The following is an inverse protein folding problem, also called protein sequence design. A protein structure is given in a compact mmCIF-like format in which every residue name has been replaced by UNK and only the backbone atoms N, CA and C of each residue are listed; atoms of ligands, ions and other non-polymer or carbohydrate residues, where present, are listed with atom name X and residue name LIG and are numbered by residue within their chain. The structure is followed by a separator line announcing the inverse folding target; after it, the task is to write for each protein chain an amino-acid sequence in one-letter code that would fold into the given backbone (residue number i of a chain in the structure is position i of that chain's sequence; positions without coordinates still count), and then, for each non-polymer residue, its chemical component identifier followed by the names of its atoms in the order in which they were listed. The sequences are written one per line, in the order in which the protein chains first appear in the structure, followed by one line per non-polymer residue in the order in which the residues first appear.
data_IF_018282889244
#
_entry.id   IF_018282889244
#
_cell.length_a   1.000
_cell.length_b   1.000
_cell.length_c   1.000
_cell.angle_alpha   90.00
_cell.angle_beta   90.00
_cell.angle_gamma   90.00
#
_symmetry.space_group_name_H-M   'P 1'
#
loop_
_entity.id
_entity.type
_entity.pdbx_description
1 polymer ?
#
# COMPACT_ATOMS: atom_id res chain seq x y z
N UNK A 1 -18.40 -11.15 17.42
CA UNK A 1 -18.93 -11.41 16.25
C UNK A 1 -18.03 -10.67 15.65
N UNK A 2 -17.75 -10.72 14.82
CA UNK A 2 -15.89 -10.37 13.72
C UNK A 2 -16.68 -8.89 13.15
N UNK A 3 -15.97 -8.27 14.03
CA UNK A 3 -15.80 -6.17 13.62
C UNK A 3 -15.88 -6.00 12.31
N UNK A 4 -14.33 -7.08 11.92
CA UNK A 4 -13.92 -6.93 10.06
C UNK A 4 -14.41 -8.13 10.09
N UNK A 5 -15.38 -7.77 8.50
CA UNK A 5 -15.52 -8.72 7.69
C UNK A 5 -15.15 -8.73 6.33
N UNK A 6 -15.02 -9.98 5.57
CA UNK A 6 -14.77 -10.25 4.32
C UNK A 6 -15.89 -9.99 3.53
N UNK A 7 -15.82 -9.50 2.30
CA UNK A 7 -16.90 -9.41 1.42
C UNK A 7 -16.20 -9.03 -0.10
N UNK A 8 -17.37 -9.16 -1.08
CA UNK A 8 -16.79 -9.21 -2.37
C UNK A 8 -17.62 -7.81 -3.49
N UNK A 9 -16.93 -7.28 -4.45
CA UNK A 9 -16.91 -6.57 -4.81
C UNK A 9 -16.95 -6.73 -6.57
N UNK A 10 -18.34 -7.02 -7.41
CA UNK A 10 -17.71 -7.02 -8.89
C UNK A 10 -17.92 -5.67 -9.28
N UNK A 11 -16.53 -5.29 -10.25
CA UNK A 11 -16.08 -4.54 -11.09
C UNK A 11 -15.80 -4.89 -12.46
N UNK A 12 -16.21 -4.50 -13.05
CA UNK A 12 -16.00 -4.67 -15.07
C UNK A 12 -15.65 -6.40 -15.37
N UNK A 13 -16.77 -7.09 -14.58
CA UNK A 13 -17.14 -8.52 -14.83
C UNK A 13 -15.50 -9.31 -13.31
N UNK A 14 -14.91 -8.56 -13.07
CA UNK A 14 -14.05 -8.86 -12.50
C UNK A 14 -14.25 -9.15 -10.65
N UNK A 15 -14.10 -9.92 -9.82
CA UNK A 15 -14.69 -9.81 -8.28
C UNK A 15 -13.29 -9.95 -7.86
N UNK A 16 -14.06 -8.61 -6.95
CA UNK A 16 -12.63 -8.48 -6.24
C UNK A 16 -13.17 -8.55 -4.55
N UNK A 17 -12.65 -9.07 -3.45
CA UNK A 17 -12.32 -9.30 -2.44
C UNK A 17 -12.09 -8.19 -1.55
N UNK A 18 -12.61 -7.46 -0.49
CA UNK A 18 -12.07 -6.34 0.77
C UNK A 18 -12.63 -7.17 1.96
N UNK A 19 -12.12 -6.25 3.14
CA UNK A 19 -11.63 -6.28 4.36
C UNK A 19 -12.80 -5.16 4.62
N UNK A 20 -14.07 -5.11 5.13
CA UNK A 20 -15.22 -3.75 5.45
C UNK A 20 -15.74 -4.24 7.21
N UNK A 21 -15.25 -2.93 7.86
CA UNK A 21 -15.56 -2.98 9.06
C UNK A 21 -16.65 -1.52 8.98
N UNK A 22 -17.60 -1.92 9.32
CA UNK A 22 -19.09 -1.18 9.55
C UNK A 22 -18.44 0.37 10.83
N UNK A 23 -19.07 1.59 9.81
CA UNK A 23 -18.61 2.91 11.12
C UNK A 23 -19.80 3.17 11.44
N UNK A 24 -20.28 3.80 12.86
CA UNK A 24 -21.19 4.67 12.96
C UNK A 24 -21.55 5.63 12.10
N UNK A 25 -21.21 6.24 11.28
CA UNK A 25 -21.21 7.33 10.52
C UNK A 25 -21.47 6.89 9.10
N UNK A 26 -22.55 6.77 8.32
CA UNK A 26 -22.55 6.41 6.74
C UNK A 26 -21.83 6.99 5.94
N UNK A 27 -21.66 8.25 6.47
CA UNK A 27 -21.09 9.56 5.16
C UNK A 27 -19.72 9.45 5.69
N UNK A 28 -19.16 8.67 6.39
CA UNK A 28 -17.59 8.73 6.04
C UNK A 28 -16.87 7.87 6.15
N UNK A 29 -16.04 7.51 5.22
CA UNK A 29 -15.41 6.41 4.54
C UNK A 29 -13.97 6.72 5.12
N UNK A 30 -12.93 5.04 5.17
CA UNK A 30 -11.69 5.11 4.89
C UNK A 30 -11.69 4.35 3.52
N UNK A 31 -10.80 4.44 3.01
CA UNK A 31 -10.49 3.70 1.87
C UNK A 31 -9.08 3.18 2.07
N UNK A 32 -8.56 1.80 2.28
CA UNK A 32 -7.20 1.51 2.17
C UNK A 32 -6.64 0.53 0.75
N UNK A 33 -5.33 0.98 0.63
CA UNK A 33 -4.95 -0.27 -0.24
C UNK A 33 -3.74 -0.30 0.08
N UNK A 34 -3.00 -1.89 0.44
CA UNK A 34 -2.26 -2.73 0.75
C UNK A 34 -0.54 -2.39 0.15
N UNK A 35 0.21 -2.99 0.81
CA UNK A 35 1.19 -2.89 -0.05
C UNK A 35 1.73 -4.16 -1.04
N UNK A 36 2.62 -4.13 -1.86
CA UNK A 36 2.93 -5.37 -3.03
C UNK A 36 3.34 -6.20 -1.90
N UNK A 37 2.85 -7.40 -2.63
CA UNK A 37 2.68 -9.02 -2.15
C UNK A 37 1.89 -8.82 -0.69
N UNK A 38 1.41 -8.14 0.04
CA UNK A 38 0.05 -8.06 1.02
C UNK A 38 -1.43 -8.86 0.47
N UNK A 39 -2.00 -8.49 1.50
CA UNK A 39 -3.43 -8.05 1.37
C UNK A 39 -4.12 -7.22 2.73
N UNK A 40 -5.65 -7.27 2.01
CA UNK A 40 -6.30 -6.17 2.91
C UNK A 40 -6.37 -6.65 4.84
N UNK A 41 -6.41 -8.28 4.89
CA UNK A 41 -6.63 -8.94 5.68
C UNK A 41 -5.22 -9.00 7.13
N UNK A 42 -4.03 -8.48 6.12
CA UNK A 42 -2.54 -7.88 6.95
C UNK A 42 -3.22 -7.36 7.95
N UNK A 43 -3.83 -6.10 7.32
CA UNK A 43 -3.74 -4.78 7.79
C UNK A 43 -4.85 -5.03 9.03
N UNK A 44 -6.20 -5.69 9.68
CA UNK A 44 -6.58 -6.19 10.24
C UNK A 44 -6.64 -6.07 11.88
N UNK A 45 -5.38 -5.88 12.65
CA UNK A 45 -5.42 -5.37 13.81
C UNK A 45 -5.20 -3.93 13.83
N UNK A 46 -4.37 -3.97 12.85
CA UNK A 46 -4.03 -2.09 13.10
C UNK A 46 -5.81 -1.38 12.08
N UNK A 47 -6.39 -1.93 11.66
CA UNK A 47 -7.90 -1.44 11.10
C UNK A 47 -8.46 -1.58 12.64
N UNK A 48 -8.47 -2.28 13.68
CA UNK A 48 -9.02 -2.51 14.77
C UNK A 48 -8.58 -1.64 15.81
N UNK A 49 -7.74 -0.78 15.47
CA UNK A 49 -7.15 0.00 16.34
C UNK A 49 -7.28 0.98 16.52
N UNK A 50 -7.00 1.76 14.65
CA UNK A 50 -7.22 2.86 14.20
C UNK A 50 -8.96 3.31 14.69
N UNK A 51 -9.61 2.25 14.38
CA UNK A 51 -11.32 2.45 14.60
C UNK A 51 -11.77 2.46 15.85
N UNK A 52 -11.22 1.87 16.88
CA UNK A 52 -11.23 2.50 18.14
C UNK A 52 -10.84 3.60 18.42
N UNK A 53 -9.45 3.88 18.30
CA UNK A 53 -9.14 5.69 18.55
C UNK A 53 -9.93 6.23 17.91
N UNK A 54 -10.87 6.25 16.65
CA UNK A 54 -11.59 7.03 15.57
C UNK A 54 -12.87 6.90 16.47
N UNK A 55 -13.61 6.34 17.48
CA UNK A 55 -14.37 6.05 17.89
C UNK A 55 -15.68 5.39 17.19
N UNK A 56 -15.19 4.54 16.23
CA UNK A 56 -16.01 3.75 15.24
C UNK A 56 -16.57 4.56 14.52
N UNK A 57 -16.58 5.98 14.28
CA UNK A 57 -16.96 6.91 13.08
C UNK A 57 -17.13 6.39 11.88
N UNK A 58 -15.84 5.87 11.64
CA UNK A 58 -15.58 5.38 10.20
C UNK A 58 -15.64 4.41 9.37
N UNK A 59 -16.53 4.01 8.59
CA UNK A 59 -15.96 2.93 7.41
C UNK A 59 -15.12 2.75 7.02
N UNK A 60 -14.54 1.30 7.05
CA UNK A 60 -12.99 1.19 6.53
C UNK A 60 -13.41 0.21 5.23
N UNK A 61 -12.94 0.20 4.21
CA UNK A 61 -12.86 -0.37 2.90
C UNK A 61 -11.50 -0.27 2.59
N UNK A 62 -10.99 -2.12 2.82
CA UNK A 62 -9.79 -2.32 2.63
C UNK A 62 -9.85 -3.04 1.41
N UNK A 63 -9.10 -3.06 0.17
CA UNK A 63 -9.34 -3.84 -0.75
C UNK A 63 -8.25 -4.43 -1.06
N UNK A 64 -8.15 -6.02 -1.43
CA UNK A 64 -7.64 -6.86 -2.03
C UNK A 64 -7.41 -6.49 -3.36
N UNK A 65 -5.84 -6.17 -3.72
CA UNK A 65 -6.08 -5.38 -5.35
C UNK A 65 -5.44 -6.79 -6.20
N UNK A 66 -5.68 -6.33 -7.70
CA UNK A 66 -5.32 -7.28 -8.12
C UNK A 66 -4.43 -8.08 -8.02
N UNK A 67 -4.66 -9.69 -8.11
CA UNK A 67 -3.51 -10.57 -8.41
C UNK A 67 -3.00 -11.03 -6.83
N UNK A 68 -3.41 -10.15 -5.71
CA UNK A 68 -3.78 -9.91 -4.50
C UNK A 68 -4.48 -10.60 -3.47
N UNK A 69 -4.54 -11.26 -2.30
CA UNK A 69 -5.28 -11.59 -1.55
C UNK A 69 -6.13 -12.96 -2.06
N UNK A 70 -7.69 -12.58 -1.47
CA UNK A 70 -8.95 -13.44 -2.29
C UNK A 70 -9.39 -12.83 -3.53
N UNK A 71 -9.07 -11.69 -4.04
CA UNK A 71 -9.39 -11.18 -5.33
C UNK A 71 -9.75 -11.79 -6.15
N UNK A 72 -10.00 -12.73 -7.58
CA UNK A 72 -10.61 -12.98 -8.32
C UNK A 72 -10.31 -12.20 -9.87
N UNK A 73 -10.06 -11.43 -9.93
CA UNK A 73 -9.28 -10.27 -10.48
C UNK A 73 -8.24 -11.03 -11.44
N UNK A 74 -8.70 -11.31 -12.54
CA UNK A 74 -7.50 -12.01 -13.54
C UNK A 74 -6.57 -10.72 -13.61
N UNK A 75 -5.51 -11.59 -13.16
CA UNK A 75 -3.69 -11.36 -12.78
C UNK A 75 -2.79 -11.96 -13.95
N UNK A 76 -2.50 -11.72 -14.74
CA UNK A 76 -1.80 -12.23 -16.21
C UNK A 76 -0.30 -11.16 -15.65
N UNK A 77 0.81 -11.65 -15.64
CA UNK A 77 1.97 -10.80 -15.60
C UNK A 77 2.69 -10.24 -16.66
N UNK A 78 2.43 -10.74 -17.74
CA UNK A 78 2.87 -10.24 -19.18
C UNK A 78 1.95 -9.22 -19.68
N UNK A 79 0.65 -9.05 -19.10
CA UNK A 79 0.11 -7.95 -19.84
C UNK A 79 0.00 -6.69 -18.41
N UNK A 80 0.51 -6.98 -17.11
CA UNK A 80 0.86 -5.62 -16.37
C UNK A 80 2.23 -4.70 -16.57
N UNK A 81 1.68 -3.74 -17.52
CA UNK A 81 2.58 -2.78 -17.98
C UNK A 81 3.04 -1.87 -17.35
N UNK A 82 2.18 -1.48 -16.39
CA UNK A 82 2.16 -0.25 -14.95
C UNK A 82 1.41 -0.29 -13.86
N UNK A 83 1.71 0.19 -13.04
CA UNK A 83 0.87 0.07 -11.94
C UNK A 83 -0.84 1.57 -12.00
N UNK A 84 -1.20 1.35 -13.61
CA UNK A 84 -2.52 2.37 -13.97
C UNK A 84 -3.48 1.37 -13.65
N UNK A 85 -3.26 -0.36 -14.08
CA UNK A 85 -4.09 -0.96 -13.51
C UNK A 85 -4.75 -0.64 -12.48
N UNK A 86 -3.80 -0.82 -10.73
CA UNK A 86 -4.42 -0.66 -9.69
C UNK A 86 -5.22 0.75 -9.45
N UNK A 87 -4.63 1.57 -9.81
CA UNK A 87 -5.17 2.92 -10.43
C UNK A 87 -6.68 3.13 -10.73
N UNK A 88 -7.02 1.88 -11.79
CA UNK A 88 -8.00 1.90 -12.47
C UNK A 88 -9.22 1.43 -10.99
N UNK A 89 -8.62 -0.16 -11.08
CA UNK A 89 -9.67 -1.09 -9.58
C UNK A 89 -9.86 0.03 -8.61
N UNK A 90 -8.70 0.67 -7.76
CA UNK A 90 -9.05 1.53 -7.27
C UNK A 90 -10.00 2.51 -7.53
N UNK A 91 -9.89 3.17 -8.51
CA UNK A 91 -11.37 4.46 -8.63
C UNK A 91 -12.22 3.55 -9.06
N UNK A 92 -12.38 2.18 -9.63
CA UNK A 92 -13.82 1.82 -9.47
C UNK A 92 -14.57 1.21 -8.40
N UNK A 93 -13.79 0.84 -7.75
CA UNK A 93 -13.94 0.05 -6.24
C UNK A 93 -14.41 1.52 -5.16
N UNK A 94 -13.56 2.29 -5.53
CA UNK A 94 -14.06 4.15 -4.99
C UNK A 94 -15.68 4.58 -5.28
N UNK A 95 -15.89 4.26 -6.10
CA UNK A 95 -16.98 5.12 -7.01
C UNK A 95 -17.90 3.91 -6.50
N UNK A 96 -18.35 2.91 -6.03
CA UNK A 96 -18.86 1.86 -5.54
C UNK A 96 -19.27 2.26 -4.53
N UNK A 97 -18.57 2.83 -3.52
CA UNK A 97 -19.01 3.00 -1.94
C UNK A 97 -18.76 4.19 -1.59
N UNK A 98 -18.27 5.18 -2.30
CA UNK A 98 -17.57 6.54 -1.62
C UNK A 98 -19.26 7.12 -1.26
N UNK A 99 -18.88 8.36 -0.15
CA UNK A 99 -19.76 8.65 0.47
C UNK A 99 -19.89 10.16 0.43
N UNK A 100 -20.10 11.16 1.12
CA UNK A 100 -19.75 12.47 1.42
C UNK A 100 -18.31 12.75 1.97
N UNK A 101 -17.96 12.16 2.87
CA UNK A 101 -16.34 12.10 3.12
C UNK A 101 -15.58 10.80 3.39
N UNK A 102 -14.53 11.00 2.02
CA UNK A 102 -13.58 10.24 2.07
C UNK A 102 -12.33 10.16 2.27
N UNK A 103 -11.88 9.40 3.00
CA UNK A 103 -9.99 9.53 3.87
C UNK A 103 -9.62 8.58 2.78
N UNK A 104 -8.51 8.72 2.12
CA UNK A 104 -7.67 7.46 1.18
C UNK A 104 -6.61 7.50 1.85
N UNK A 105 -6.14 5.94 2.01
CA UNK A 105 -5.00 5.56 2.75
C UNK A 105 -4.24 4.44 2.05
N UNK A 106 -3.25 4.30 2.29
CA UNK A 106 -2.78 3.51 1.43
C UNK A 106 -0.96 3.24 2.22
N UNK A 107 -0.19 1.62 2.04
CA UNK A 107 1.27 1.41 1.93
C UNK A 107 1.77 1.57 0.91
N UNK A 108 2.84 1.86 1.19
CA UNK A 108 3.91 1.51 -0.05
C UNK A 108 3.29 1.50 -1.81
N UNK A 109 3.27 0.63 -2.22
CA UNK A 109 2.75 0.71 -3.33
C UNK A 109 0.77 1.18 -3.36
N UNK A 110 0.56 1.10 -2.23
CA UNK A 110 -0.95 1.26 -1.97
C UNK A 110 -1.19 2.80 -1.49
N UNK A 111 0.37 3.42 -1.03
CA UNK A 111 0.42 4.52 -0.74
C UNK A 111 0.56 5.82 -2.44
N UNK A 112 0.82 4.84 -2.98
CA UNK A 112 0.99 5.59 -4.66
C UNK A 112 -0.49 5.67 -5.34
N UNK A 113 -1.33 4.76 -5.00
CA UNK A 113 -3.03 4.55 -5.09
C UNK A 113 -3.92 5.32 -4.75
N UNK A 114 -3.80 5.74 -3.28
CA UNK A 114 -4.33 6.27 -2.87
C UNK A 114 -4.03 7.89 -3.40
N UNK A 115 -2.94 8.17 -2.93
CA UNK A 115 -2.50 9.39 -3.42
C UNK A 115 -2.94 9.64 -5.01
N UNK A 116 -3.18 8.77 -6.08
CA UNK A 116 -3.59 8.80 -7.94
C UNK A 116 -5.16 8.98 -7.03
N UNK A 117 -5.89 8.13 -6.82
CA UNK A 117 -7.65 8.50 -6.62
C UNK A 117 -7.69 9.69 -5.64
N UNK A 118 -6.84 10.39 -4.60
CA UNK A 118 -6.83 11.44 -4.02
C UNK A 118 -6.95 12.85 -5.13
N UNK A 119 -5.79 12.06 -6.18
CA UNK A 119 -6.06 13.56 -7.18
C UNK A 119 -6.70 13.38 -7.89
N UNK A 120 -7.95 12.33 -8.58
CA UNK A 120 -8.96 12.02 -9.65
C UNK A 120 -9.89 12.23 -9.07
N UNK A 121 -10.30 12.38 -7.64
CA UNK A 121 -11.66 12.17 -7.17
C UNK A 121 -11.39 13.62 -5.80
N UNK A 122 -10.58 14.26 -6.18
CA UNK A 122 -10.34 15.75 -5.08
C UNK A 122 -11.74 16.13 -4.90
N UNK A 123 -12.61 16.37 -4.75
CA UNK A 123 -14.10 17.22 -4.71
C UNK A 123 -14.70 15.61 -3.55
N UNK A 124 -14.28 14.89 -3.72
CA UNK A 124 -14.99 14.11 -2.36
C UNK A 124 -13.95 13.62 -1.32
N UNK A 125 -12.37 14.12 -1.29
CA UNK A 125 -11.36 13.26 -0.68
C UNK A 125 -11.73 14.33 0.61
N UNK A 126 -11.42 14.09 1.27
CA UNK A 126 -11.32 15.21 2.38
C UNK A 126 -9.44 15.18 3.00
N UNK A 127 -8.99 14.11 3.07
CA UNK A 127 -7.38 13.59 2.97
C UNK A 127 -6.79 12.61 2.95
N UNK A 128 -5.92 12.49 2.81
CA UNK A 128 -5.01 11.75 2.50
C UNK A 128 -4.00 11.25 3.44
N UNK A 129 -3.34 9.74 3.37
CA UNK A 129 -2.64 9.10 4.02
C UNK A 129 -1.77 8.49 3.50
N UNK A 130 -0.82 8.40 3.39
CA UNK A 130 0.39 7.86 2.38
C UNK A 130 1.39 7.04 3.58
N UNK A 131 1.31 5.73 3.82
CA UNK A 131 2.08 5.52 4.49
C UNK A 131 2.55 4.91 3.91
N UNK A 132 4.51 5.07 3.86
CA UNK A 132 5.93 4.97 3.18
C UNK A 132 5.34 4.73 2.10
N UNK A 133 4.96 5.52 1.35
CA UNK A 133 4.76 5.11 -0.11
C UNK A 133 5.91 4.96 -1.20
N UNK A 134 6.17 3.88 -2.47
CA UNK A 134 6.71 4.24 -3.23
C UNK A 134 6.80 4.93 -4.08
N UNK A 135 7.73 6.53 -3.50
CA UNK A 135 7.90 7.37 -4.58
C UNK A 135 9.43 8.25 -4.58
N UNK A 136 9.72 7.60 -5.87
CA UNK A 136 11.25 7.75 -6.48
C UNK A 136 10.92 8.64 -7.36
N UNK A 137 12.53 9.27 -7.64
CA UNK A 137 12.32 10.23 -8.62
C UNK A 137 12.37 10.03 -10.16
N UNK A 138 12.48 8.93 -10.15
CA UNK A 138 12.19 8.22 -11.70
C UNK A 138 10.88 8.47 -11.94
N UNK A 139 9.70 8.10 -10.73
CA UNK A 139 8.25 8.14 -11.51
C UNK A 139 7.83 9.42 -11.37
N UNK A 140 8.64 10.88 -10.95
CA UNK A 140 8.49 12.12 -10.82
C UNK A 140 9.60 12.29 -12.59
N UNK A 141 8.44 12.69 -13.55
CA UNK A 141 9.39 12.92 -14.47
C UNK A 141 10.23 14.62 -14.20
N UNK A 142 11.49 14.52 -13.77
CA UNK A 142 12.07 15.73 -13.44
C UNK A 142 12.65 16.17 -14.85
N UNK A 143 11.92 17.23 -15.38
CA UNK A 143 12.18 18.40 -15.67
C UNK A 143 13.51 19.01 -15.11
N UNK A 144 14.51 18.30 -15.31
CA UNK A 144 15.64 19.40 -14.34
C UNK A 144 15.79 20.28 -15.62
N UNK A 145 15.80 21.69 -15.39
CA UNK A 145 16.22 22.86 -16.10
C UNK A 145 17.68 22.65 -15.61
N UNK A 146 18.48 22.60 -16.51
CA UNK A 146 19.95 23.22 -16.77
C UNK A 146 20.84 22.32 -15.84
N UNK A 147 21.25 21.41 -15.28
CA UNK A 147 22.10 20.84 -14.34
C UNK A 147 23.69 20.29 -15.28
N UNK A 148 23.85 21.26 -15.14
CA UNK A 148 26.33 21.17 -15.97
C UNK A 148 26.34 19.77 -15.59
N UNK A 149 26.83 19.39 -16.96
CA UNK A 149 27.55 17.98 -16.96
C UNK A 149 28.64 16.88 -16.70
N UNK A 150 28.88 17.72 -15.52
CA UNK A 150 29.82 17.35 -14.30
C UNK A 150 28.90 16.20 -13.55
N UNK A 151 27.77 16.34 -12.97
CA UNK A 151 27.17 15.35 -12.41
C UNK A 151 26.83 14.25 -12.74
N UNK A 152 26.90 13.30 -14.17
CA UNK A 152 26.28 12.75 -14.49
C UNK A 152 26.84 10.99 -13.65
N UNK A 153 28.19 11.54 -13.29
CA UNK A 153 28.82 9.98 -12.70
C UNK A 153 27.84 9.95 -11.05
N UNK A 154 27.90 10.84 -10.51
CA UNK A 154 27.19 10.32 -9.17
C UNK A 154 25.53 10.06 -9.43
N UNK A 155 24.71 11.01 -10.38
CA UNK A 155 23.19 10.56 -10.77
C UNK A 155 23.51 9.09 -11.33
N UNK A 156 24.61 8.55 -12.24
CA UNK A 156 24.71 7.30 -12.46
C UNK A 156 25.08 6.49 -11.18
N UNK A 157 25.99 6.42 -10.29
CA UNK A 157 26.40 6.24 -9.14
C UNK A 157 24.97 5.77 -8.38
N UNK A 158 23.86 6.38 -8.25
CA UNK A 158 22.88 6.48 -7.13
C UNK A 158 22.14 5.95 -8.19
N UNK A 159 22.28 6.09 -9.46
CA UNK A 159 20.69 5.23 -10.21
C UNK A 159 21.27 3.66 -10.29
N UNK A 160 22.67 3.37 -10.20
CA UNK A 160 23.21 1.67 -10.41
C UNK A 160 22.56 1.24 -8.99
N UNK A 161 22.71 1.96 -7.62
CA UNK A 161 22.53 1.66 -6.32
C UNK A 161 20.92 1.26 -6.36
N UNK A 162 20.04 2.03 -6.73
CA UNK A 162 18.63 1.91 -6.60
C UNK A 162 18.09 0.82 -7.91
N UNK A 163 18.81 0.52 -8.75
CA UNK A 163 18.55 -0.15 -9.72
C UNK A 163 18.71 -2.35 -9.51
N UNK A 164 20.20 -2.05 -8.12
CA UNK A 164 20.57 -3.51 -7.52
C UNK A 164 19.27 -3.43 -6.63
N UNK A 165 18.05 -2.80 -5.73
CA UNK A 165 17.72 -3.05 -4.68
C UNK A 165 16.59 -3.26 -5.72
N UNK A 166 15.78 -2.51 -6.88
CA UNK A 166 14.34 -3.45 -7.19
C UNK A 166 15.04 -4.46 -8.11
N UNK A 167 16.39 -4.72 -8.58
CA UNK A 167 16.32 -6.05 -9.23
C UNK A 167 16.15 -7.21 -8.18
N UNK A 168 16.63 -6.51 -6.96
CA UNK A 168 16.99 -7.69 -5.42
C UNK A 168 15.42 -8.02 -5.37
N UNK A 169 14.54 -7.21 -5.61
CA UNK A 169 13.07 -7.43 -5.17
C UNK A 169 12.62 -7.95 -6.16
N UNK A 170 12.81 -7.93 -6.84
CA UNK A 170 12.18 -8.74 -8.24
C UNK A 170 12.66 -10.26 -8.25
N UNK A 171 13.59 -10.18 -7.84
CA UNK A 171 14.63 -11.83 -7.98
C UNK A 171 14.02 -12.98 -6.46
N UNK A 172 14.38 -11.87 -5.66
CA UNK A 172 13.61 -12.35 -4.21
C UNK A 172 11.99 -12.56 -4.26
N UNK A 173 11.33 -11.75 -5.11
CA UNK A 173 10.00 -12.38 -5.29
C UNK A 173 9.70 -13.97 -6.16
N UNK A 174 10.54 -14.12 -7.00
CA UNK A 174 10.42 -14.97 -8.19
C UNK A 174 10.99 -16.23 -7.01
N UNK A 175 11.75 -15.87 -6.12
CA UNK A 175 12.10 -17.38 -5.19
C UNK A 175 11.29 -17.55 -4.04
N UNK A 176 10.44 -16.85 -3.93
CA UNK A 176 9.52 -16.96 -2.89
C UNK A 176 8.73 -18.25 -3.25
N UNK A 177 8.96 -18.98 -1.93
CA UNK A 177 8.32 -20.61 -1.60
C UNK A 177 6.77 -20.02 -2.05
N UNK A 178 5.72 -20.82 -2.76
CA UNK A 178 4.57 -20.35 -2.91
C UNK A 178 3.82 -21.31 -2.55
N UNK A 179 4.61 -22.74 -2.31
CA UNK A 179 3.68 -24.13 -2.20
C UNK A 179 4.01 -24.76 -0.71
N UNK A 180 2.84 -24.96 0.33
CA UNK A 180 3.00 -25.29 1.71
C UNK A 180 1.89 -26.19 2.03
N UNK A 181 2.53 -27.15 3.12
CA UNK A 181 1.35 -27.94 3.07
C UNK A 181 -0.25 -27.49 3.95
N UNK A 182 0.34 -26.40 4.83
CA UNK A 182 -0.38 -25.97 5.43
C UNK A 182 -0.47 -24.70 6.20
N UNK A 183 -1.07 -23.92 6.97
CA UNK A 183 -0.86 -22.45 7.45
C UNK A 183 0.38 -22.00 8.80
N UNK A 184 0.58 -23.99 9.36
CA UNK A 184 0.96 -23.82 10.18
C UNK A 184 2.71 -23.89 9.96
N UNK A 185 2.83 -24.64 8.65
CA UNK A 185 4.28 -24.62 7.71
C UNK A 185 4.44 -22.50 7.29
N UNK A 186 3.69 -22.18 6.92
CA UNK A 186 4.09 -21.12 6.64
C UNK A 186 3.80 -19.72 7.54
N UNK A 187 3.75 -20.15 8.62
CA UNK A 187 3.89 -19.28 9.48
C UNK A 187 5.44 -19.66 10.14
N UNK A 188 5.90 -21.02 10.53
CA UNK A 188 6.78 -21.65 10.98
C UNK A 188 8.12 -20.76 9.74
N UNK A 189 7.70 -20.99 8.44
CA UNK A 189 9.10 -20.68 7.64
C UNK A 189 9.17 -18.61 7.59
N UNK A 190 7.27 -18.21 7.98
CA UNK A 190 7.72 -16.43 7.62
C UNK A 190 8.80 -16.12 9.20
N UNK A 191 8.16 -16.52 10.14
CA UNK A 191 8.06 -16.00 11.80
C UNK A 191 8.90 -15.84 11.84
N UNK A 192 9.82 -13.96 12.37
CA UNK A 192 11.21 -13.48 12.60
C UNK A 192 12.04 -13.80 11.42
N UNK A 193 11.65 -13.86 9.87
CA UNK A 193 12.40 -13.97 8.58
C UNK A 193 12.28 -12.64 8.10
N UNK A 194 12.77 -12.31 6.90
CA UNK A 194 13.03 -11.44 5.70
C UNK A 194 12.10 -10.61 6.20
N UNK A 195 10.91 -10.11 5.29
CA UNK A 195 9.91 -8.96 5.89
C UNK A 195 9.50 -8.89 6.92
N UNK A 196 9.36 -10.53 7.58
CA UNK A 196 8.37 -10.75 9.01
C UNK A 196 9.25 -10.87 10.08
N UNK A 197 10.46 -10.21 10.30
CA UNK A 197 11.32 -10.34 11.26
C UNK A 197 11.12 -9.84 12.88
N UNK A 198 10.36 -8.47 12.95
CA UNK A 198 9.77 -8.13 14.21
C UNK A 198 8.29 -7.87 13.55
N UNK A 199 7.74 -8.74 13.15
CA UNK A 199 6.06 -8.71 12.94
C UNK A 199 5.58 -9.23 14.31
N UNK A 200 4.35 -8.65 14.66
CA UNK A 200 3.77 -9.17 15.59
C UNK A 200 3.32 -10.55 15.20
N UNK A 201 2.58 -11.80 15.95
CA UNK A 201 2.10 -12.64 15.76
C UNK A 201 0.95 -12.28 15.43
N UNK A 202 -0.08 -11.66 15.64
CA UNK A 202 -1.01 -11.71 15.05
C UNK A 202 -1.29 -10.78 13.85
N UNK A 203 -0.17 -9.99 13.43
CA UNK A 203 0.08 -9.68 12.21
C UNK A 203 0.26 -10.81 11.28
N UNK A 204 1.27 -11.71 11.21
CA UNK A 204 1.49 -12.54 10.51
C UNK A 204 0.53 -13.59 10.31
N UNK A 205 -0.56 -13.93 11.68
CA UNK A 205 -2.05 -14.75 11.58
C UNK A 205 -2.34 -14.03 10.52
N UNK A 206 -2.50 -12.56 10.19
CA UNK A 206 -3.45 -12.16 9.41
C UNK A 206 -2.96 -12.03 7.93
N UNK A 207 -1.99 -11.74 7.63
CA UNK A 207 -1.38 -11.93 6.58
C UNK A 207 -1.63 -13.57 5.65
N UNK A 208 -1.49 -14.86 6.19
CA UNK A 208 -1.30 -15.61 5.99
C UNK A 208 -2.86 -16.04 6.06
N UNK A 209 -3.84 -15.63 6.79
CA UNK A 209 -5.43 -16.30 6.41
C UNK A 209 -5.90 -15.38 5.31
N UNK A 210 -5.84 -14.00 5.12
CA UNK A 210 -5.97 -13.42 3.91
C UNK A 210 -5.08 -13.56 2.41
N UNK A 211 -3.91 -14.03 2.88
CA UNK A 211 -2.84 -13.98 1.39
C UNK A 211 -3.01 -15.75 0.79
N UNK A 212 -3.80 -16.80 1.10
CA UNK A 212 -3.32 -18.04 0.60
C UNK A 212 -4.96 -18.83 0.39
N UNK A 213 -4.73 -19.45 -0.47
CA UNK A 213 -5.90 -20.19 -1.02
C UNK A 213 -5.55 -21.82 -0.82
N UNK A 214 -6.48 -22.70 -0.87
CA UNK A 214 -6.38 -23.94 -0.47
C UNK A 214 -6.75 -24.46 -2.10
N UNK A 215 -5.93 -25.53 -2.79
CA UNK A 215 -5.70 -25.60 -3.98
C UNK A 215 -5.56 -27.31 -4.10
N UNK A 216 -5.99 -28.03 -4.69
CA UNK A 216 -5.40 -29.87 -4.24
C UNK A 216 -4.85 -30.47 -3.35
N UNK A 217 -5.39 -29.97 -2.12
CA UNK A 217 -4.99 -30.12 -0.53
C UNK A 217 -3.71 -29.47 -0.55
N UNK A 218 -3.28 -28.89 -0.90
CA UNK A 218 -2.19 -27.61 -0.67
C UNK A 218 -2.53 -26.50 -0.63
N UNK A 219 -1.92 -25.66 0.23
CA UNK A 219 -2.08 -24.04 0.55
C UNK A 219 -1.29 -23.57 -0.41
N UNK A 220 -1.85 -22.84 -1.15
CA UNK A 220 -1.17 -21.60 -2.39
C UNK A 220 -1.11 -20.25 -1.54
N UNK A 221 0.39 -19.83 -1.72
CA UNK A 221 0.29 -18.19 -1.75
C UNK A 221 -0.62 -17.23 -2.86
N UNK A 222 -1.78 -16.72 -2.34
CA UNK A 222 -2.55 -15.70 -3.44
C UNK A 222 -1.77 -14.62 -4.34
N UNK A 223 -1.20 -14.17 -3.75
CA UNK A 223 -0.24 -13.35 -4.25
C UNK A 223 0.88 -14.24 -5.12
N UNK A 224 0.81 -14.70 -6.81
CA UNK A 224 1.78 -15.12 -7.30
C UNK A 224 3.33 -14.91 -7.32
N UNK A 225 4.40 -15.74 -7.08
CA UNK A 225 5.77 -14.92 -7.60
C UNK A 225 6.11 -14.23 -8.77
N UNK A 226 5.16 -14.53 -9.76
CA UNK A 226 5.83 -13.73 -11.39
C UNK A 226 4.67 -12.69 -10.93
N UNK A 227 3.38 -12.77 -10.15
CA UNK A 227 3.05 -11.33 -10.31
C UNK A 227 3.48 -9.92 -9.14
N UNK A 228 4.47 -10.46 -8.38
CA UNK A 228 5.07 -9.77 -7.60
C UNK A 228 6.10 -9.28 -8.41
N UNK A 229 6.85 -10.25 -8.52
CA UNK A 229 7.85 -9.60 -9.53
C UNK A 229 7.81 -8.98 -10.44
N UNK A 230 6.82 -8.86 -11.58
CA UNK A 230 6.14 -8.02 -12.30
C UNK A 230 5.63 -7.01 -11.68
N UNK A 231 5.00 -6.46 -10.53
CA UNK A 231 4.64 -5.38 -10.19
C UNK A 231 5.90 -4.67 -9.63
N UNK A 232 7.17 -5.39 -8.97
CA UNK A 232 8.14 -4.33 -8.82
C UNK A 232 8.82 -3.99 -9.57
N UNK A 233 8.38 -4.75 -11.26
CA UNK A 233 9.37 -4.55 -12.15
C UNK A 233 8.46 -3.35 -12.80
N UNK A 234 7.45 -3.02 -12.59
CA UNK A 234 6.43 -1.88 -13.43
C UNK A 234 6.83 -0.78 -12.42
N UNK A 235 6.94 -0.51 -11.36
CA UNK A 235 6.62 0.45 -10.47
C UNK A 235 6.99 1.82 -10.63
N UNK A 236 7.94 2.13 -11.56
CA UNK A 236 8.59 3.52 -11.82
C UNK A 236 8.23 3.51 -13.64
N UNK A 237 7.33 3.03 -13.88
CA UNK A 237 6.51 2.77 -15.19
C UNK A 237 5.20 3.98 -14.89
N UNK A 238 4.33 4.13 -13.78
CA UNK A 238 3.72 4.58 -13.39
C UNK A 238 3.99 6.32 -13.30
N UNK A 239 3.66 7.09 -13.95
CA UNK A 239 3.85 8.43 -13.73
C UNK A 239 2.87 9.07 -12.65
N UNK A 240 3.90 9.72 -11.50
CA UNK A 240 3.47 10.31 -10.44
C UNK A 240 3.44 11.35 -10.26
N UNK A 241 3.98 12.24 -11.69
CA UNK A 241 3.53 13.78 -11.27
C UNK A 241 2.43 14.22 -10.78
N UNK A 242 1.17 13.55 -10.73
CA UNK A 242 0.07 14.19 -9.85
C UNK A 242 0.16 14.56 -8.70
N UNK A 243 1.42 13.85 -8.04
CA UNK A 243 0.99 13.98 -6.68
C UNK A 243 1.71 14.80 -6.37
N UNK A 244 2.15 16.07 -7.04
CA UNK A 244 3.15 17.61 -6.82
C UNK A 244 1.71 18.76 -6.89
N UNK A 245 0.46 18.51 -6.99
CA UNK A 245 -0.63 18.55 -7.73
C UNK A 245 -2.08 18.46 -6.51
N UNK A 246 -1.33 17.11 -5.60
CA UNK A 246 -2.26 16.95 -4.75
C UNK A 246 -2.88 18.24 -3.56
N UNK A 247 -4.25 18.58 -3.78
CA UNK A 247 -4.40 20.05 -3.01
C UNK A 247 -5.31 19.73 -1.88
N UNK A 248 -5.34 18.36 -1.49
CA UNK A 248 -5.97 18.04 0.49
C UNK A 248 -4.64 17.75 1.58
N UNK A 249 -5.13 17.88 1.95
CA UNK A 249 -4.01 17.59 3.58
C UNK A 249 -3.95 16.40 3.47
N UNK A 250 -2.59 16.19 3.67
CA UNK A 250 -2.08 14.30 2.97
C UNK A 250 -0.64 14.67 3.97
N UNK A 251 -0.93 13.40 4.93
CA UNK A 251 -0.10 12.67 6.22
C UNK A 251 0.84 11.90 5.41
N UNK A 252 1.89 12.00 5.58
CA UNK A 252 3.17 10.73 4.78
C UNK A 252 3.88 10.29 6.02
N UNK A 253 3.46 9.45 7.05
CA UNK A 253 4.45 8.88 8.09
C UNK A 253 5.24 7.94 7.17
N UNK A 254 7.14 8.42 7.46
CA UNK A 254 7.82 7.25 6.66
C UNK A 254 9.13 6.46 7.57
N UNK A 255 9.06 5.63 7.15
CA UNK A 255 10.20 4.44 8.03
C UNK A 255 11.52 5.51 8.24
N UNK A 256 11.66 5.24 9.73
CA UNK A 256 13.41 5.82 9.45
C UNK A 256 14.62 4.91 9.15
N UNK A 257 14.09 3.66 8.79
CA UNK A 257 15.08 2.34 8.00
C UNK A 257 14.62 1.76 6.82
N UNK A 258 14.84 2.15 5.91
CA UNK A 258 14.95 1.14 4.69
C UNK A 258 13.14 2.08 4.33
N UNK A 259 12.88 2.80 4.10
CA UNK A 259 11.84 3.72 3.21
C UNK A 259 11.95 3.73 2.11
N UNK A 260 10.43 3.69 1.69
CA UNK A 260 10.59 3.41 -0.44
C UNK A 260 10.28 5.15 -0.27
N UNK A 261 10.38 6.01 0.27
CA UNK A 261 10.15 7.46 -0.04
C UNK A 261 11.69 7.95 0.25
N UNK A 262 11.76 8.56 -0.94
CA UNK A 262 12.91 9.09 -1.42
C UNK A 262 13.04 10.61 -0.71
N UNK A 263 14.29 10.70 -0.36
CA UNK A 263 14.77 12.32 0.45
C UNK A 263 14.53 13.31 -0.73
N UNK A 264 14.80 13.09 -1.77
CA UNK A 264 14.74 13.79 -2.87
C UNK A 264 12.98 13.98 -3.53
N UNK A 265 12.49 13.00 -3.51
CA UNK A 265 11.12 13.49 -3.35
C UNK A 265 10.21 14.22 -2.51
N UNK A 266 10.33 13.31 -1.02
CA UNK A 266 10.62 14.44 0.02
C UNK A 266 10.48 15.79 -0.03
N UNK A 267 11.68 16.14 0.45
CA UNK A 267 12.16 17.70 -0.01
C UNK A 267 11.34 18.50 -1.21
N UNK A 268 11.15 18.08 -2.39
CA UNK A 268 10.85 18.80 -3.42
C UNK A 268 9.12 18.75 -3.27
N UNK A 269 8.75 17.74 -2.61
CA UNK A 269 6.88 18.09 -1.53
C UNK A 269 6.75 18.72 -0.50
N UNK A 270 7.69 19.14 0.23
CA UNK A 270 7.83 19.67 1.17
C UNK A 270 7.51 21.47 1.36
N UNK A 271 7.48 21.91 -0.16
CA UNK A 271 7.31 22.93 -0.08
C UNK A 271 5.84 23.48 -0.61
N UNK A 272 4.75 22.13 -0.43
CA UNK A 272 3.33 21.95 -0.51
C UNK A 272 3.13 22.28 0.38
N UNK A 273 2.07 23.11 0.79
CA UNK A 273 1.29 23.37 2.34
C UNK A 273 0.94 22.53 2.92
N UNK A 274 0.17 21.42 1.75
CA UNK A 274 -0.75 20.23 2.18
C UNK A 274 -0.23 19.23 3.01
N UNK A 275 1.10 18.95 2.69
CA UNK A 275 1.91 17.73 3.00
C UNK A 275 2.59 17.49 4.56
N UNK A 276 2.13 16.92 5.28
CA UNK A 276 2.46 16.72 6.50
C UNK A 276 3.81 15.64 6.60
N UNK A 277 5.09 15.18 6.57
CA UNK A 277 5.94 14.27 7.13
C UNK A 277 6.34 14.07 8.16
N UNK A 278 6.41 13.09 8.49
CA UNK A 278 6.53 12.74 9.63
C UNK A 278 7.41 10.91 9.48
N UNK A 279 8.94 11.12 10.25
CA UNK A 279 9.65 10.04 10.50
C UNK A 279 9.33 9.28 11.50
N UNK A 280 8.97 8.08 11.11
CA UNK A 280 8.65 6.84 12.08
C UNK A 280 10.11 5.90 12.55
N UNK A 281 10.17 5.72 13.42
CA UNK A 281 11.18 5.01 13.88
C UNK A 281 10.93 3.15 14.09
N UNK A 282 11.52 3.04 12.99
CA UNK A 282 10.95 1.23 12.60
C UNK A 282 11.18 1.41 10.92
N UNK A 283 10.74 -0.10 10.66
CA UNK A 283 11.18 -0.44 9.35
C UNK A 283 10.26 -0.19 8.41
N UNK A 284 10.10 -0.20 6.84
CA UNK A 284 9.48 -0.03 5.94
C UNK A 284 7.45 -0.45 6.76
N UNK A 285 7.64 -1.55 7.64
CA UNK A 285 6.59 -2.41 7.57
C UNK A 285 6.28 -2.17 9.22
N UNK A 286 6.74 -0.41 9.47
CA UNK A 286 5.64 -0.07 10.91
C UNK A 286 4.78 -0.45 11.15
N UNK A 287 3.55 -0.22 9.87
CA UNK A 287 2.07 -0.26 10.64
C UNK A 287 1.93 -1.68 11.17
N UNK A 288 2.65 -2.51 10.46
CA UNK A 288 2.55 -3.83 11.47
C UNK A 288 3.53 -4.05 12.98
N UNK A 289 4.41 -3.62 12.85
CA UNK A 289 5.15 -3.74 13.88
C UNK A 289 4.64 -2.83 15.44
N UNK A 290 4.71 -1.07 14.65
CA UNK A 290 4.33 -0.18 15.68
C UNK A 290 2.89 0.58 15.55
N UNK A 291 1.96 -0.70 15.61
CA UNK A 291 0.70 -0.66 15.10
C UNK A 291 0.03 0.73 15.99
N UNK A 292 0.09 0.66 17.34
CA UNK A 292 -0.33 1.61 18.38
C UNK A 292 0.51 3.18 18.30
N UNK A 293 1.35 3.04 18.13
CA UNK A 293 1.97 4.37 17.32
C UNK A 293 1.58 4.84 16.27
N UNK A 294 1.66 4.55 15.33
CA UNK A 294 1.06 5.10 13.80
C UNK A 294 -0.23 4.87 13.99
N UNK A 295 -1.39 4.05 14.36
CA UNK A 295 -2.48 4.41 14.66
C UNK A 295 -2.71 5.83 15.62
N UNK A 296 -2.73 5.95 16.60
CA UNK A 296 -2.70 7.23 17.09
C UNK A 296 -2.20 8.64 16.26
N UNK A 297 -1.03 8.85 15.68
CA UNK A 297 -0.66 9.67 14.95
C UNK A 297 -1.52 10.13 14.00
N UNK A 298 -2.41 8.51 13.08
CA UNK A 298 -3.23 8.64 12.41
C UNK A 298 -4.17 9.58 13.05
N UNK A 299 -4.81 9.13 13.71
CA UNK A 299 -6.35 9.27 14.29
C UNK A 299 -6.41 10.90 14.97
N UNK A 300 -4.99 11.35 15.03
CA UNK A 300 -4.82 13.08 15.26
C UNK A 300 -4.76 13.46 14.18
N UNK A 301 -4.37 13.35 13.34
CA UNK A 301 -3.93 13.81 11.81
C UNK A 301 -5.75 13.91 11.15
N UNK A 302 -6.60 13.19 11.26
CA UNK A 302 -7.93 12.65 11.06
C UNK A 302 -8.65 13.61 11.32
N UNK A 303 -8.45 13.60 12.93
CA UNK A 303 -9.43 14.67 13.85
C UNK A 303 -8.70 16.04 13.83
N UNK A 304 -7.62 16.20 13.44
CA UNK A 304 -7.74 17.90 12.94
C UNK A 304 -7.78 18.30 12.04
N UNK A 305 -8.37 19.57 12.20
CA UNK A 305 -9.21 20.25 10.93
C UNK A 305 -8.51 20.87 9.48
#
# INVERSE_FOLDING_TARGET
MDIAKRKEVEIYNNVFSYIFLEGQNKDKNIFFFHATGFNAETYVPFFLKLNELLENQYSIYALDQRGHGLSEATAVPSELTSWNTYFLDGNNFLRKFSSSENILMGHSMGGVVAARLAYDFENKVSKSILIDPVLQPQSLKFQIPFFNISNKTFISLLSNFKKNRASEMISNAKKRRSIFADKEEIFNHYQGRGAFTNWPEESLKAYINGGVRTQNNQINLSCDPEWEAKTFAVSYSARTNFIKKLNKKTYVPYASNGSTLSPEVRDLLSSNPNYFFEKIDGSHFFPMEEKDLICGKISNFINTL
#
